data_IF_920917261381
#
_entry.id   IF_920917261381
#
_cell.length_a   1.000
_cell.length_b   1.000
_cell.length_c   1.000
_cell.angle_alpha   90.00
_cell.angle_beta   90.00
_cell.angle_gamma   90.00
#
_symmetry.space_group_name_H-M   'P 1'
#
loop_
_entity.id
_entity.type
_entity.pdbx_description
1 polymer ?
#
# COMPACT_ATOMS: atom_id res chain seq x y z
N UNK A 1 10.80 30.22 23.65
CA UNK A 1 10.29 28.83 23.10
C UNK A 1 11.52 28.26 22.22
N UNK A 2 11.31 26.81 22.16
CA UNK A 2 11.72 26.10 20.91
C UNK A 2 10.81 25.29 20.03
N UNK A 3 11.48 25.23 18.77
CA UNK A 3 10.82 24.60 17.69
C UNK A 3 11.16 23.00 17.65
N UNK A 4 9.99 22.47 17.21
CA UNK A 4 10.61 21.53 16.81
C UNK A 4 10.00 20.47 16.08
N UNK A 5 10.05 19.13 14.84
CA UNK A 5 9.56 18.77 13.92
C UNK A 5 9.23 17.57 13.99
N UNK A 6 7.85 17.78 14.13
CA UNK A 6 6.78 16.29 13.59
C UNK A 6 6.93 16.05 12.51
N UNK A 7 7.68 14.89 12.11
CA UNK A 7 7.39 14.28 10.95
C UNK A 7 6.63 13.44 10.35
N UNK A 8 5.78 12.56 9.63
CA UNK A 8 5.33 11.83 9.11
C UNK A 8 5.59 11.31 7.64
N UNK A 9 5.08 10.06 7.17
CA UNK A 9 4.79 9.96 5.77
C UNK A 9 3.60 10.94 5.23
N UNK A 10 2.04 10.95 5.52
CA UNK A 10 1.80 12.63 5.50
C UNK A 10 1.33 13.00 6.36
N UNK A 11 0.61 14.50 6.16
CA UNK A 11 0.17 15.44 7.11
C UNK A 11 -1.01 14.55 7.86
N UNK A 12 -1.94 14.01 7.37
CA UNK A 12 -3.08 13.04 7.03
C UNK A 12 -2.70 11.89 8.71
N UNK A 13 -2.02 11.09 8.32
CA UNK A 13 -1.37 9.95 9.22
C UNK A 13 -0.66 10.86 10.25
N UNK A 14 -0.36 11.78 10.12
CA UNK A 14 0.64 12.43 11.72
C UNK A 14 -0.49 13.16 12.27
N UNK A 15 -1.20 13.27 11.99
CA UNK A 15 -2.49 13.90 12.28
C UNK A 15 -3.38 12.65 13.17
N UNK A 16 -3.74 12.19 12.57
CA UNK A 16 -4.11 10.73 13.19
C UNK A 16 -3.09 9.88 14.42
N UNK A 17 -2.12 9.76 13.92
CA UNK A 17 -1.28 8.53 14.52
C UNK A 17 -0.83 9.90 15.84
N UNK A 18 -0.19 11.00 15.75
CA UNK A 18 0.78 11.42 16.79
C UNK A 18 -0.10 12.61 17.13
N UNK A 19 -0.63 13.75 16.43
CA UNK A 19 -1.39 14.78 16.88
C UNK A 19 -3.07 14.17 17.64
N UNK A 20 -3.37 13.45 17.59
CA UNK A 20 -4.70 13.35 17.82
C UNK A 20 -4.81 12.56 19.38
N UNK A 21 -3.92 11.79 19.66
CA UNK A 21 -3.20 10.93 20.98
C UNK A 21 -2.39 12.21 22.02
N UNK A 22 -1.43 13.13 21.42
CA UNK A 22 -1.13 13.75 22.10
C UNK A 22 -2.24 15.11 22.46
N UNK A 23 -3.09 15.61 21.61
CA UNK A 23 -4.15 16.70 22.33
C UNK A 23 -4.97 15.74 23.55
N UNK A 24 -5.23 14.54 23.51
CA UNK A 24 -5.75 13.95 24.25
C UNK A 24 -5.16 13.63 25.90
N UNK A 25 -4.01 13.57 25.56
CA UNK A 25 -2.76 13.53 26.24
C UNK A 25 -2.88 15.03 27.11
N UNK A 26 -2.72 15.33 26.62
CA UNK A 26 -2.60 17.49 26.95
C UNK A 26 -3.86 17.60 27.70
N UNK A 27 -5.10 17.58 27.32
CA UNK A 27 -6.57 17.72 27.57
C UNK A 27 -6.65 16.64 28.78
N UNK A 28 -5.96 15.71 28.93
CA UNK A 28 -6.12 14.87 30.45
C UNK A 28 -5.19 15.31 31.75
N UNK A 29 -4.19 16.15 31.01
CA UNK A 29 -3.11 16.75 31.85
C UNK A 29 -3.81 17.84 32.31
N UNK A 30 -4.41 18.73 31.85
CA UNK A 30 -4.95 19.99 32.07
C UNK A 30 -4.01 21.30 31.55
N UNK A 31 -3.45 20.51 30.39
CA UNK A 31 -2.02 21.65 29.64
C UNK A 31 -3.23 22.69 28.48
N UNK A 32 -2.24 23.57 29.00
CA UNK A 32 -3.31 24.54 27.33
C UNK A 32 -2.07 24.36 26.36
N UNK A 33 -3.03 24.63 25.29
CA UNK A 33 -2.43 24.02 23.95
C UNK A 33 -3.04 25.32 22.83
N UNK A 34 -2.69 25.06 21.60
CA UNK A 34 -3.09 25.91 20.60
C UNK A 34 -2.49 25.27 19.32
N UNK A 35 -4.00 24.79 18.38
CA UNK A 35 -3.44 24.03 17.52
C UNK A 35 -3.89 24.30 15.98
N UNK A 36 -3.24 24.81 15.14
CA UNK A 36 -3.30 24.79 13.58
C UNK A 36 -3.03 23.78 12.98
N UNK A 37 -4.25 23.42 12.10
CA UNK A 37 -4.46 21.92 11.41
C UNK A 37 -4.83 21.71 10.01
N UNK A 38 -4.13 23.37 9.22
CA UNK A 38 -3.68 23.12 8.31
C UNK A 38 -3.13 24.36 7.47
N UNK A 39 -2.76 24.25 6.05
CA UNK A 39 -1.77 25.58 5.64
C UNK A 39 -0.09 24.84 5.73
N UNK A 40 0.63 25.86 5.63
CA UNK A 40 1.65 25.49 5.17
C UNK A 40 2.60 25.50 6.19
N UNK A 41 1.82 25.73 7.86
CA UNK A 41 2.09 25.66 8.58
C UNK A 41 1.21 25.42 9.95
N UNK A 42 1.14 24.15 9.83
CA UNK A 42 0.31 23.17 10.35
C UNK A 42 1.29 22.85 11.69
N UNK A 43 0.93 23.08 13.06
CA UNK A 43 1.72 23.20 13.94
C UNK A 43 0.94 23.11 15.22
N UNK A 44 1.05 22.74 16.53
CA UNK A 44 0.94 22.36 17.58
C UNK A 44 1.52 23.39 18.63
N UNK A 45 1.13 24.45 19.52
CA UNK A 45 2.30 24.95 20.21
C UNK A 45 1.34 24.71 22.05
N UNK A 46 2.47 24.62 22.72
CA UNK A 46 2.64 24.11 23.93
C UNK A 46 3.25 24.72 24.65
N UNK A 47 2.54 25.59 25.68
CA UNK A 47 3.51 26.54 26.62
C UNK A 47 4.32 27.74 25.82
N UNK A 48 5.56 27.73 25.65
CA UNK A 48 6.29 28.26 24.63
C UNK A 48 7.01 27.85 23.41
N UNK A 49 6.68 26.49 23.25
CA UNK A 49 7.22 25.55 22.25
C UNK A 49 6.36 25.54 20.84
N UNK A 50 6.82 25.27 20.22
CA UNK A 50 6.18 25.31 18.39
C UNK A 50 6.54 24.01 17.75
N UNK A 51 5.39 23.20 17.93
CA UNK A 51 6.09 21.56 17.02
C UNK A 51 5.18 21.98 15.72
N UNK A 52 6.09 21.84 14.76
CA UNK A 52 5.65 22.14 13.17
C UNK A 52 5.08 20.70 12.76
N UNK A 53 4.60 20.46 12.06
CA UNK A 53 3.72 19.33 11.15
C UNK A 53 4.57 19.47 9.63
N UNK A 54 5.30 17.93 9.27
CA UNK A 54 6.05 18.01 8.28
C UNK A 54 5.40 16.51 7.29
N UNK A 55 5.67 16.72 6.35
CA UNK A 55 5.08 15.30 5.68
C UNK A 55 6.41 14.95 4.68
N UNK A 56 6.80 13.60 4.81
CA UNK A 56 8.24 13.15 3.67
C UNK A 56 7.86 12.29 2.91
N UNK A 57 7.05 12.57 2.02
CA UNK A 57 6.14 11.60 1.03
C UNK A 57 7.32 11.38 -0.43
N UNK A 58 7.95 12.30 -0.52
CA UNK A 58 8.81 12.60 -1.65
C UNK A 58 10.25 13.11 -1.04
N UNK A 59 11.53 13.23 -2.07
CA UNK A 59 12.54 13.86 -2.13
C UNK A 59 12.33 15.42 -1.75
N UNK A 60 11.52 16.26 -2.49
CA UNK A 60 11.21 17.25 -2.38
C UNK A 60 10.65 18.16 -0.91
N UNK A 61 10.18 17.15 -0.02
CA UNK A 61 9.49 17.07 0.98
C UNK A 61 10.57 17.76 1.71
N UNK A 62 12.40 17.83 1.81
CA UNK A 62 13.31 18.01 2.56
C UNK A 62 13.13 19.21 2.15
N UNK A 63 12.84 20.14 1.45
CA UNK A 63 13.35 21.35 1.10
C UNK A 63 12.27 22.31 2.33
N UNK A 64 10.93 21.60 2.60
CA UNK A 64 10.16 22.36 3.48
C UNK A 64 11.08 22.92 4.86
N UNK A 65 11.96 21.61 4.97
CA UNK A 65 13.39 22.16 6.68
C UNK A 65 13.78 23.01 6.71
N UNK A 66 14.15 24.19 5.23
CA UNK A 66 15.46 24.24 4.81
C UNK A 66 14.95 25.70 5.63
N UNK A 67 16.03 26.56 6.59
CA UNK A 67 15.81 27.40 7.25
C UNK A 67 15.26 27.06 8.78
N UNK A 68 14.70 25.97 9.25
CA UNK A 68 14.57 25.44 10.43
C UNK A 68 15.84 25.63 11.18
N UNK A 69 15.71 25.38 12.61
CA UNK A 69 16.79 25.37 13.83
C UNK A 69 15.56 24.80 14.81
N UNK A 70 15.90 23.45 14.64
CA UNK A 70 15.20 22.82 15.57
C UNK A 70 15.63 22.37 16.98
N UNK A 71 14.89 22.52 18.20
CA UNK A 71 15.42 21.53 19.38
C UNK A 71 15.28 20.26 19.51
N UNK A 72 14.71 19.87 18.74
CA UNK A 72 14.39 18.16 18.43
C UNK A 72 13.30 17.50 17.31
N UNK A 73 13.12 16.50 17.25
CA UNK A 73 12.52 15.94 16.40
C UNK A 73 11.88 14.34 16.35
N UNK A 74 10.41 14.38 16.24
CA UNK A 74 9.76 13.02 15.97
C UNK A 74 9.87 12.64 14.61
N UNK A 75 10.08 11.52 14.09
CA UNK A 75 9.56 11.09 12.55
C UNK A 75 8.53 9.96 13.29
N UNK A 76 7.20 9.64 12.46
CA UNK A 76 6.81 8.54 12.72
C UNK A 76 6.51 8.02 11.08
N UNK A 77 7.20 6.62 11.89
CA UNK A 77 7.05 5.48 10.49
C UNK A 77 8.51 6.00 9.82
N UNK A 78 9.53 6.25 10.34
CA UNK A 78 10.68 6.89 9.44
C UNK A 78 11.50 6.26 8.51
N UNK A 79 11.26 4.56 8.48
CA UNK A 79 11.32 3.84 7.25
C UNK A 79 10.91 3.99 5.97
N UNK A 80 9.25 4.52 6.06
CA UNK A 80 8.90 5.40 4.64
C UNK A 80 9.51 6.61 4.31
N UNK A 81 10.10 7.24 5.13
CA UNK A 81 10.58 8.52 4.61
C UNK A 81 11.81 8.55 3.68
N UNK A 82 12.12 9.03 2.50
CA UNK A 82 13.58 9.50 1.26
C UNK A 82 14.74 9.85 2.59
N UNK A 83 15.38 8.95 2.40
CA UNK A 83 16.79 9.33 3.26
C UNK A 83 17.16 10.48 3.10
N UNK A 84 16.84 11.28 2.36
CA UNK A 84 17.51 12.97 2.34
C UNK A 84 16.73 14.05 3.36
N UNK A 85 15.30 13.76 3.37
CA UNK A 85 14.75 14.55 4.58
C UNK A 85 15.41 13.65 5.81
N UNK A 86 15.40 12.47 6.24
CA UNK A 86 15.70 12.31 6.99
C UNK A 86 16.92 12.90 7.72
N UNK A 87 18.12 12.80 6.72
CA UNK A 87 19.21 13.46 6.62
C UNK A 87 19.05 15.15 7.04
N UNK A 88 17.82 15.39 6.19
CA UNK A 88 17.88 17.30 6.81
C UNK A 88 17.16 17.40 8.05
N UNK A 89 16.14 16.58 8.72
CA UNK A 89 16.19 16.71 9.52
C UNK A 89 16.81 16.22 10.95
N UNK A 90 17.73 15.66 10.36
CA UNK A 90 19.09 15.46 11.44
C UNK A 90 19.85 16.51 11.74
N UNK A 91 19.96 17.00 10.02
CA UNK A 91 21.17 18.41 10.48
C UNK A 91 20.40 19.47 11.13
N UNK A 92 18.85 20.01 11.01
CA UNK A 92 18.39 20.92 11.32
C UNK A 92 18.23 20.84 12.92
N UNK A 93 18.49 19.63 13.49
CA UNK A 93 18.30 19.40 14.99
C UNK A 93 19.26 19.88 15.66
N UNK A 94 19.80 21.36 15.36
CA UNK A 94 21.36 21.54 16.04
C UNK A 94 21.28 22.77 17.11
N UNK A 95 20.68 22.33 18.10
CA UNK A 95 20.17 22.89 19.29
C UNK A 95 21.01 22.19 20.11
N UNK A 96 21.74 22.88 21.10
CA UNK A 96 22.85 22.19 22.43
C UNK A 96 21.36 21.12 22.79
N UNK A 97 21.64 19.68 23.00
CA UNK A 97 20.88 18.66 23.62
C UNK A 97 19.65 18.99 22.81
N UNK A 98 19.70 18.87 22.09
CA UNK A 98 18.41 18.35 20.85
C UNK A 98 18.00 16.68 21.07
N UNK A 99 16.98 16.06 20.89
CA UNK A 99 16.98 14.99 20.70
C UNK A 99 15.85 14.54 19.36
N UNK A 100 16.28 13.59 18.87
CA UNK A 100 15.41 12.83 17.81
C UNK A 100 15.14 11.69 18.22
N UNK A 101 13.73 11.29 17.86
CA UNK A 101 12.62 9.97 17.97
C UNK A 101 12.40 9.84 16.80
N UNK A 102 12.84 8.56 16.31
CA UNK A 102 12.30 7.57 15.40
C UNK A 102 11.56 6.30 15.49
N UNK A 103 10.86 5.99 15.20
CA UNK A 103 10.06 4.61 15.21
C UNK A 103 9.93 3.97 14.09
N UNK A 104 9.79 2.56 13.62
CA UNK A 104 9.37 2.37 12.37
C UNK A 104 8.98 0.74 12.56
N UNK A 105 8.36 -0.03 11.24
CA UNK A 105 8.06 -1.19 11.40
C UNK A 105 10.03 -1.46 10.57
N UNK A 106 10.17 -2.52 10.56
CA UNK A 106 11.58 -3.03 9.83
C UNK A 106 11.02 -2.95 8.11
N UNK A 107 12.19 -3.03 7.62
CA UNK A 107 12.10 -3.19 5.91
C UNK A 107 13.52 -4.09 5.71
N UNK A 108 13.66 -4.03 3.98
CA UNK A 108 15.16 -4.42 3.69
C UNK A 108 16.40 -4.63 5.09
N UNK A 109 17.12 -4.86 5.40
CA UNK A 109 18.65 -5.24 5.72
C UNK A 109 19.60 -4.14 5.18
N UNK A 110 19.21 -3.98 4.00
CA UNK A 110 19.84 -2.80 3.24
C UNK A 110 19.37 -1.46 3.01
N UNK A 111 18.54 -1.18 3.89
CA UNK A 111 17.35 0.10 4.12
C UNK A 111 18.49 1.27 5.21
N UNK A 112 18.67 2.20 4.64
CA UNK A 112 19.31 3.02 5.25
C UNK A 112 19.12 3.61 6.43
N UNK A 113 18.00 3.43 7.51
CA UNK A 113 17.64 3.55 8.65
C UNK A 113 18.61 2.08 9.39
N UNK A 114 18.13 0.70 8.80
CA UNK A 114 19.21 -0.16 9.02
C UNK A 114 20.56 0.13 9.16
N UNK A 115 21.15 0.40 7.96
CA UNK A 115 22.66 0.63 7.81
C UNK A 115 23.09 1.51 8.64
N UNK A 116 22.59 2.97 8.36
CA UNK A 116 23.14 4.09 8.80
C UNK A 116 22.91 4.56 10.22
N UNK A 117 22.26 4.06 10.63
CA UNK A 117 21.65 4.47 12.17
C UNK A 117 21.48 3.21 13.17
N UNK A 118 20.84 2.02 12.57
CA UNK A 118 20.99 1.32 13.56
C UNK A 118 21.93 0.39 13.82
N UNK A 119 22.89 -0.01 12.80
CA UNK A 119 24.12 -0.83 12.24
C UNK A 119 25.27 -0.22 13.41
N UNK A 120 24.70 1.21 13.38
CA UNK A 120 26.12 2.28 13.65
C UNK A 120 25.48 2.90 14.82
N UNK A 121 24.82 2.34 15.50
CA UNK A 121 24.19 2.95 16.81
C UNK A 121 25.03 2.91 17.87
N UNK A 122 25.85 2.31 17.99
CA UNK A 122 27.12 2.70 19.25
C UNK A 122 28.28 3.88 19.01
N UNK A 123 28.01 3.68 17.47
CA UNK A 123 29.26 4.42 17.15
C UNK A 123 28.59 6.37 17.15
N UNK A 124 27.31 6.06 16.83
CA UNK A 124 26.74 7.47 16.72
C UNK A 124 26.04 8.03 17.87
N UNK A 125 25.86 7.42 19.24
CA UNK A 125 25.31 7.32 20.41
C UNK A 125 23.99 7.22 20.33
N UNK A 126 23.25 6.39 19.32
CA UNK A 126 22.04 6.24 19.54
C UNK A 126 21.78 5.24 20.07
N UNK A 127 20.52 5.79 20.75
CA UNK A 127 19.60 4.15 22.09
C UNK A 127 18.58 3.22 20.66
N UNK A 128 19.15 2.45 20.97
CA UNK A 128 18.26 1.62 19.84
C UNK A 128 17.09 0.75 20.47
N UNK A 129 15.67 0.70 20.65
CA UNK A 129 14.80 -0.55 21.22
C UNK A 129 14.26 -1.23 20.04
N UNK A 130 14.57 -2.42 20.29
CA UNK A 130 13.46 -3.64 19.65
C UNK A 130 12.45 -3.91 20.15
N UNK A 131 10.95 -3.92 19.55
CA UNK A 131 9.89 -4.12 19.91
C UNK A 131 9.46 -5.58 18.90
N UNK A 132 8.74 -6.38 19.75
CA UNK A 132 7.98 -7.95 18.91
C UNK A 132 6.34 -7.79 19.07
N UNK A 133 6.10 -8.13 18.40
CA UNK A 133 4.46 -8.12 18.35
C UNK A 133 3.84 -8.61 20.28
N UNK A 134 5.00 -9.63 20.58
CA UNK A 134 4.56 -10.18 22.08
C UNK A 134 4.94 -8.80 23.19
N UNK A 135 5.86 -8.15 22.75
CA UNK A 135 5.89 -6.69 23.85
C UNK A 135 4.93 -6.16 23.61
N UNK A 136 3.89 -6.07 22.94
CA UNK A 136 2.30 -5.28 23.52
C UNK A 136 1.28 -5.74 24.26
N UNK A 137 1.42 -5.50 25.30
CA UNK A 137 0.72 -6.04 26.30
C UNK A 137 -0.92 -5.60 25.72
N UNK A 138 -1.09 -4.65 25.21
CA UNK A 138 -2.80 -4.31 25.34
C UNK A 138 -3.59 -5.04 24.23
N UNK A 139 -2.74 -5.78 23.17
CA UNK A 139 -3.36 -6.73 22.21
C UNK A 139 -3.95 -8.19 23.52
N UNK A 140 -4.66 -8.48 23.15
CA UNK A 140 -5.53 -9.82 23.88
C UNK A 140 -4.89 -11.11 22.90
N UNK A 141 -4.39 -12.30 23.55
CA UNK A 141 -3.84 -13.57 23.15
C UNK A 141 -5.00 -13.67 21.62
N UNK A 142 -5.87 -13.61 21.44
CA UNK A 142 -7.16 -13.79 20.15
C UNK A 142 -6.40 -13.13 19.32
N UNK A 143 -5.95 -11.64 19.36
CA UNK A 143 -6.13 -10.56 18.45
C UNK A 143 -4.32 -10.69 18.25
N UNK A 144 -3.73 -11.67 19.00
CA UNK A 144 -1.85 -12.25 18.83
C UNK A 144 -2.13 -12.78 17.51
N UNK A 145 -2.95 -14.32 17.96
CA UNK A 145 -3.06 -15.00 17.07
C UNK A 145 -4.06 -15.18 15.96
N UNK A 146 -4.51 -14.16 15.72
CA UNK A 146 -5.49 -13.63 14.69
C UNK A 146 -3.96 -12.88 13.60
N UNK A 147 -3.27 -12.27 14.16
CA UNK A 147 -1.89 -11.39 13.46
C UNK A 147 -1.17 -12.65 13.14
N UNK A 148 -0.58 -13.63 14.29
CA UNK A 148 0.15 -14.77 13.23
C UNK A 148 -0.70 -15.30 12.26
N UNK A 149 -1.50 -15.71 12.41
CA UNK A 149 -2.21 -15.89 11.01
C UNK A 149 -2.21 -15.34 9.65
N UNK A 150 -2.41 -13.83 9.99
CA UNK A 150 -2.48 -12.98 8.91
C UNK A 150 -1.09 -12.75 7.86
N UNK A 151 0.11 -13.15 9.02
CA UNK A 151 0.91 -12.29 8.04
C UNK A 151 2.19 -13.73 7.62
N UNK A 152 2.49 -14.38 6.85
CA UNK A 152 3.23 -15.08 6.31
C UNK A 152 4.69 -14.59 5.93
N UNK A 153 5.76 -15.43 5.51
CA UNK A 153 7.16 -14.84 4.74
C UNK A 153 7.70 -14.04 5.33
N UNK A 154 8.10 -13.02 4.65
CA UNK A 154 9.04 -11.73 4.94
C UNK A 154 8.22 -10.56 5.71
N UNK A 155 6.85 -10.67 5.48
CA UNK A 155 5.98 -10.10 6.39
C UNK A 155 5.80 -10.67 7.69
N UNK A 156 5.64 -11.31 8.39
CA UNK A 156 5.70 -11.91 9.52
C UNK A 156 6.99 -11.75 10.35
N UNK A 157 7.94 -11.94 9.58
CA UNK A 157 9.47 -11.69 9.74
C UNK A 157 9.74 -10.24 10.25
N UNK A 158 9.18 -9.57 9.64
CA UNK A 158 9.20 -7.63 9.97
C UNK A 158 8.14 -7.66 10.58
N UNK A 159 6.71 -7.66 10.54
CA UNK A 159 5.60 -7.27 11.19
C UNK A 159 5.53 -7.59 12.90
N UNK A 160 5.68 -9.37 12.66
CA UNK A 160 5.55 -9.81 14.10
C UNK A 160 7.03 -9.98 14.87
N UNK A 161 8.04 -10.57 14.31
CA UNK A 161 9.19 -10.48 14.54
C UNK A 161 10.24 -9.29 14.94
N UNK A 162 10.30 -8.69 14.10
CA UNK A 162 10.63 -6.99 14.57
C UNK A 162 11.47 -7.46 13.52
N UNK A 163 12.53 -8.19 12.69
CA UNK A 163 13.32 -8.86 12.10
C UNK A 163 13.71 -7.40 10.85
N UNK A 164 14.71 -7.06 10.15
CA UNK A 164 15.20 -6.64 8.93
C UNK A 164 15.09 -7.59 7.94
N UNK A 165 14.45 -7.83 7.18
CA UNK A 165 14.79 -9.24 6.68
C UNK A 165 14.30 -8.67 5.06
N UNK A 166 15.00 -9.68 3.85
CA UNK A 166 15.01 -9.46 2.64
C UNK A 166 13.93 -10.05 2.13
N UNK A 167 13.03 -9.24 1.00
CA UNK A 167 12.69 -10.07 0.06
C UNK A 167 12.94 -10.44 -0.95
N UNK A 168 12.90 -12.05 -1.51
CA UNK A 168 13.40 -12.72 -2.27
C UNK A 168 13.22 -13.68 -3.08
N UNK A 169 12.58 -14.00 -4.23
CA UNK A 169 12.14 -15.00 -4.79
C UNK A 169 10.43 -14.76 -5.08
N UNK A 170 9.86 -15.46 -5.00
CA UNK A 170 8.74 -15.22 -5.20
C UNK A 170 7.70 -14.40 -4.72
N UNK A 171 7.11 -13.24 -5.37
CA UNK A 171 6.24 -12.59 -4.57
C UNK A 171 4.69 -13.17 -3.60
N UNK A 172 4.61 -14.10 -4.62
CA UNK A 172 3.49 -15.15 -4.15
C UNK A 172 3.87 -17.05 -4.15
N UNK A 173 4.73 -16.82 -2.91
CA UNK A 173 5.47 -18.19 -2.97
C UNK A 173 4.38 -19.61 -2.45
N UNK A 174 3.53 -19.14 -1.54
CA UNK A 174 2.24 -20.31 -1.17
C UNK A 174 1.65 -20.60 -2.44
N UNK A 175 1.05 -19.39 -3.08
CA UNK A 175 -0.02 -19.53 -4.29
C UNK A 175 1.10 -20.50 -5.57
N UNK A 176 2.47 -19.78 -5.81
CA UNK A 176 3.21 -21.00 -6.77
C UNK A 176 3.25 -22.20 -6.32
N UNK A 177 3.30 -22.46 -5.20
CA UNK A 177 3.68 -24.07 -4.52
C UNK A 177 2.58 -24.90 -4.91
N UNK A 178 1.41 -24.50 -4.88
CA UNK A 178 0.08 -25.25 -5.13
C UNK A 178 -0.82 -24.35 -5.79
N UNK A 179 -0.64 -23.77 -6.95
CA UNK A 179 -1.40 -23.03 -7.74
C UNK A 179 -2.99 -23.31 -8.15
N UNK A 180 -3.25 -24.93 -8.24
CA UNK A 180 -4.51 -25.84 -8.51
C UNK A 180 -5.50 -25.10 -7.05
N UNK A 181 -4.57 -25.56 -5.99
CA UNK A 181 -5.57 -25.49 -4.78
C UNK A 181 -6.63 -24.30 -4.59
N UNK A 182 -5.32 -23.01 -5.45
CA UNK A 182 -6.40 -21.83 -5.07
C UNK A 182 -7.36 -21.46 -6.46
N UNK A 183 -7.32 -22.20 -7.67
CA UNK A 183 -8.15 -22.67 -8.70
C UNK A 183 -9.41 -23.39 -8.45
N UNK A 184 -10.12 -22.48 -8.86
CA UNK A 184 -11.76 -22.89 -8.71
C UNK A 184 -12.55 -23.55 -10.32
N UNK A 185 -13.20 -24.28 -10.46
CA UNK A 185 -13.97 -24.54 -11.81
C UNK A 185 -15.46 -23.63 -11.65
N UNK A 186 -15.70 -23.01 -10.70
CA UNK A 186 -17.35 -22.50 -10.53
C UNK A 186 -17.22 -21.48 -9.42
N UNK A 187 -18.11 -20.15 -9.41
CA UNK A 187 -17.75 -19.71 -8.53
C UNK A 187 -18.35 -19.83 -7.35
N UNK A 188 -18.32 -19.50 -6.36
CA UNK A 188 -18.93 -19.42 -4.92
C UNK A 188 -20.32 -18.41 -5.29
N UNK A 189 -21.29 -18.28 -4.62
CA UNK A 189 -22.04 -17.33 -4.27
C UNK A 189 -21.30 -15.84 -4.17
N UNK A 190 -21.16 -15.01 -4.84
CA UNK A 190 -20.62 -13.73 -5.24
C UNK A 190 -21.84 -12.58 -4.72
N UNK A 191 -21.51 -12.05 -3.92
CA UNK A 191 -22.42 -10.81 -3.22
C UNK A 191 -22.57 -9.22 -4.21
N UNK A 192 -21.81 -9.40 -4.67
CA UNK A 192 -21.14 -8.08 -5.71
C UNK A 192 -19.58 -8.20 -6.52
N UNK A 193 -19.34 -7.65 -7.20
CA UNK A 193 -18.50 -7.76 -7.91
C UNK A 193 -17.86 -6.52 -8.71
N UNK A 194 -16.41 -6.09 -8.43
CA UNK A 194 -15.73 -4.84 -8.96
C UNK A 194 -14.88 -5.21 -10.13
N UNK A 195 -14.75 -4.09 -10.95
CA UNK A 195 -13.92 -4.55 -12.54
C UNK A 195 -12.77 -4.05 -11.89
N UNK A 196 -11.57 -4.22 -12.07
CA UNK A 196 -10.11 -3.47 -12.54
C UNK A 196 -9.73 -3.43 -13.48
N UNK A 197 -9.09 -2.08 -13.85
CA UNK A 197 -8.86 -1.66 -15.46
C UNK A 197 -7.19 -1.51 -15.13
N UNK A 198 -5.90 -1.83 -15.74
CA UNK A 198 -5.04 -1.59 -15.93
C UNK A 198 -4.52 -1.27 -17.67
N UNK A 199 -4.10 -0.16 -18.02
CA UNK A 199 -3.93 0.55 -19.06
C UNK A 199 -2.38 -0.23 -19.95
N UNK A 200 -2.15 -0.65 -20.82
CA UNK A 200 -1.35 -1.01 -21.19
C UNK A 200 -0.33 0.05 -22.37
N UNK A 201 0.72 0.56 -22.03
CA UNK A 201 1.51 0.43 -22.82
C UNK A 201 2.22 0.51 -23.89
N UNK A 202 2.84 0.66 -25.00
CA UNK A 202 3.52 0.40 -26.47
C UNK A 202 3.88 -1.68 -26.04
N UNK A 203 4.68 -0.89 -24.60
CA UNK A 203 5.08 -2.87 -24.05
C UNK A 203 4.34 -3.40 -23.32
N UNK A 204 3.70 -3.03 -22.41
CA UNK A 204 2.47 -3.65 -21.72
C UNK A 204 1.08 -4.07 -22.24
N UNK A 205 0.42 -4.71 -21.46
CA UNK A 205 -0.64 -5.30 -21.74
C UNK A 205 -1.78 -4.36 -21.16
N UNK A 206 -3.00 -4.06 -21.70
CA UNK A 206 -4.17 -3.97 -21.29
C UNK A 206 -4.66 -5.28 -20.36
N UNK A 207 -5.63 -4.93 -19.17
CA UNK A 207 -5.78 -6.00 -18.61
C UNK A 207 -6.69 -5.43 -17.43
N UNK A 208 -8.06 -6.35 -17.82
CA UNK A 208 -8.85 -6.01 -16.95
C UNK A 208 -9.53 -7.37 -16.08
N UNK A 209 -9.90 -7.03 -14.81
CA UNK A 209 -10.01 -7.93 -14.03
C UNK A 209 -10.95 -7.96 -13.21
N UNK A 210 -12.17 -8.75 -13.18
CA UNK A 210 -13.35 -9.18 -12.61
C UNK A 210 -13.08 -9.78 -11.13
N UNK A 211 -12.85 -8.82 -9.97
CA UNK A 211 -13.24 -9.72 -8.72
C UNK A 211 -14.18 -9.38 -7.96
N UNK A 212 -14.97 -10.92 -7.37
CA UNK A 212 -15.49 -10.83 -6.64
C UNK A 212 -15.32 -10.78 -5.05
N UNK A 213 -16.87 -10.54 -4.40
CA UNK A 213 -16.58 -10.49 -2.44
C UNK A 213 -17.55 -11.52 -2.40
N UNK A 214 -17.60 -12.26 -1.68
CA UNK A 214 -18.81 -13.33 -0.54
C UNK A 214 -19.41 -12.79 0.26
N UNK A 215 -20.55 -12.74 0.48
CA UNK A 215 -21.08 -12.59 2.07
C UNK A 215 -19.97 -12.59 2.93
N UNK A 216 -20.49 -10.93 3.46
CA UNK A 216 -18.90 -10.81 4.94
C UNK A 216 -17.54 -11.13 4.33
N UNK A 217 -17.13 -10.25 3.13
CA UNK A 217 -15.75 -10.39 2.80
C UNK A 217 -15.28 -11.69 3.18
N UNK A 218 -15.78 -13.19 3.41
CA UNK A 218 -14.65 -14.10 3.51
C UNK A 218 -13.92 -14.87 2.25
N UNK A 219 -14.04 -14.52 1.19
CA UNK A 219 -13.48 -14.97 0.21
C UNK A 219 -13.73 -14.09 -1.12
N UNK A 220 -12.35 -13.63 -1.49
CA UNK A 220 -11.80 -12.64 -2.52
C UNK A 220 -11.86 -13.44 -3.77
N UNK A 221 -12.48 -13.46 -4.65
CA UNK A 221 -12.77 -14.54 -6.04
C UNK A 221 -12.41 -13.74 -7.45
N UNK A 222 -11.34 -13.94 -8.46
CA UNK A 222 -11.14 -13.13 -9.56
C UNK A 222 -11.93 -14.52 -10.08
N UNK A 223 -13.35 -13.63 -11.28
CA UNK A 223 -14.10 -14.25 -11.88
C UNK A 223 -13.58 -14.58 -13.28
N UNK A 224 -13.46 -13.43 -13.99
CA UNK A 224 -12.99 -13.45 -15.26
C UNK A 224 -11.57 -12.07 -15.40
N UNK A 225 -11.13 -12.60 -16.45
CA UNK A 225 -10.11 -11.23 -16.73
C UNK A 225 -10.03 -11.44 -18.13
N UNK A 226 -9.64 -10.01 -18.60
CA UNK A 226 -9.40 -9.95 -20.13
C UNK A 226 -7.89 -9.01 -20.35
N UNK A 227 -6.93 -9.89 -21.34
CA UNK A 227 -5.46 -9.33 -21.34
C UNK A 227 -5.43 -8.91 -23.02
N UNK A 228 -4.78 -8.47 -23.09
CA UNK A 228 -4.37 -8.04 -24.66
C UNK A 228 -2.80 -7.38 -24.56
N UNK A 229 -1.80 -8.09 -25.32
CA UNK A 229 -0.65 -7.48 -24.81
C UNK A 229 -0.21 -7.23 -26.47
N UNK A 230 0.01 -5.31 -26.02
CA UNK A 230 0.31 -4.73 -27.01
C UNK A 230 1.57 -4.89 -27.98
N UNK A 231 2.50 -5.56 -27.08
CA UNK A 231 4.19 -6.25 -27.96
C UNK A 231 3.79 -7.39 -28.80
N UNK A 232 3.20 -8.05 -28.49
CA UNK A 232 2.44 -9.78 -29.00
C UNK A 232 1.53 -9.59 -29.72
N UNK A 233 -0.11 -8.65 -29.86
CA UNK A 233 -0.94 -8.81 -30.24
C UNK A 233 -1.48 -7.60 -30.83
N UNK A 234 -0.69 -6.84 -30.61
CA UNK A 234 -0.77 -5.27 -31.65
C UNK A 234 -1.14 -3.89 -30.95
N UNK A 235 -0.92 -3.22 -31.30
CA UNK A 235 -1.79 -1.94 -30.17
C UNK A 235 -2.99 -1.31 -30.54
N UNK A 236 -3.66 -1.70 -29.53
CA UNK A 236 -5.51 -1.37 -29.54
C UNK A 236 -5.26 0.37 -29.81
N UNK A 237 -5.96 0.38 -30.67
CA UNK A 237 -7.30 2.38 -30.60
C UNK A 237 -8.00 1.83 -29.43
N UNK A 238 -8.31 3.50 -29.05
CA UNK A 238 -8.94 3.86 -27.50
C UNK A 238 -10.51 3.04 -27.88
N UNK A 239 -10.52 3.19 -29.40
CA UNK A 239 -11.84 2.49 -29.68
C UNK A 239 -12.25 0.95 -29.72
N UNK A 240 -10.89 0.55 -29.97
CA UNK A 240 -11.26 -1.21 -30.08
C UNK A 240 -11.02 -1.28 -28.70
N UNK A 241 -10.14 -0.84 -27.22
CA UNK A 241 -10.23 -0.82 -26.23
C UNK A 241 -11.38 -1.13 -25.19
N UNK A 242 -12.33 0.56 -26.17
CA UNK A 242 -13.91 0.87 -25.52
C UNK A 242 -14.66 0.00 -25.72
N UNK A 243 -14.78 -0.79 -26.77
CA UNK A 243 -15.80 -2.24 -27.62
C UNK A 243 -15.45 -2.98 -26.53
N UNK A 244 -14.03 -3.47 -26.29
CA UNK A 244 -13.94 -4.78 -25.60
C UNK A 244 -13.67 -4.58 -23.68
N UNK A 245 -14.12 -3.13 -23.40
CA UNK A 245 -14.27 -2.74 -22.06
C UNK A 245 -15.88 -2.95 -22.42
N UNK A 246 -16.57 -2.63 -23.21
CA UNK A 246 -17.99 -2.73 -22.93
C UNK A 246 -18.76 -4.40 -23.20
N UNK A 247 -17.98 -5.14 -24.18
CA UNK A 247 -17.88 -6.49 -24.05
C UNK A 247 -17.99 -7.38 -22.99
N UNK A 248 -16.72 -6.88 -22.17
CA UNK A 248 -16.33 -7.07 -20.98
C UNK A 248 -17.20 -7.23 -19.70
N UNK A 249 -17.90 -5.91 -19.44
CA UNK A 249 -19.34 -5.22 -18.50
C UNK A 249 -20.03 -6.18 -18.52
N UNK A 250 -20.71 -6.22 -20.06
CA UNK A 250 -21.78 -6.81 -20.33
C UNK A 250 -21.30 -8.62 -20.58
N UNK A 251 -20.74 -9.07 -20.39
CA UNK A 251 -20.42 -10.53 -19.71
C UNK A 251 -20.32 -10.48 -18.23
N UNK A 252 -19.76 -9.89 -17.44
CA UNK A 252 -19.05 -10.07 -16.16
C UNK A 252 -20.95 -9.42 -15.65
N UNK A 253 -21.51 -8.60 -16.01
CA UNK A 253 -23.07 -8.18 -15.68
C UNK A 253 -24.20 -9.28 -15.91
N UNK A 254 -24.01 -9.86 -16.80
CA UNK A 254 -24.92 -11.35 -17.23
C UNK A 254 -24.74 -12.38 -15.83
N UNK A 255 -23.78 -12.16 -15.41
CA UNK A 255 -23.32 -13.19 -14.51
C UNK A 255 -23.14 -12.96 -12.83
N UNK A 256 -22.91 -11.08 -12.42
CA UNK A 256 -22.63 -10.80 -11.60
C UNK A 256 -23.54 -9.52 -11.09
N UNK A 257 -23.11 -8.98 -9.76
CA UNK A 257 -23.76 -7.76 -9.65
C UNK A 257 -22.18 -7.00 -9.84
N UNK A 258 -22.21 -6.34 -11.00
CA UNK A 258 -21.28 -5.31 -11.30
C UNK A 258 -21.35 -3.79 -11.10
N UNK A 259 -20.94 -2.63 -10.02
CA UNK A 259 -21.67 -1.57 -10.60
C UNK A 259 -20.38 -0.32 -10.32
N UNK A 260 -19.73 -0.96 -10.36
CA UNK A 260 -17.82 -0.02 -10.35
C UNK A 260 -16.93 -0.11 -10.98
N UNK A 261 -16.13 -0.06 -12.14
CA UNK A 261 -14.97 -0.26 -12.47
C UNK A 261 -13.93 0.61 -11.87
N UNK A 262 -12.60 0.54 -11.08
CA UNK A 262 -11.15 1.60 -11.07
C UNK A 262 -10.17 1.09 -11.54
N UNK A 263 -10.23 1.88 -12.45
CA UNK A 263 -8.78 2.45 -13.48
C UNK A 263 -8.02 2.93 -12.93
N UNK A 264 -6.52 2.71 -13.65
CA UNK A 264 -5.30 3.34 -13.41
C UNK A 264 -5.02 4.61 -13.73
N UNK A 265 -5.14 5.61 -12.46
CA UNK A 265 -5.22 6.69 -12.60
C UNK A 265 -3.96 7.73 -13.54
N UNK A 266 -3.54 7.16 -13.71
CA UNK A 266 -2.26 7.46 -15.25
C UNK A 266 -2.60 8.09 -16.69
N UNK A 267 -4.22 7.76 -16.66
CA UNK A 267 -4.53 7.44 -18.13
C UNK A 267 -5.82 7.99 -18.05
N UNK A 268 -6.36 9.18 -17.98
CA UNK A 268 -7.15 10.12 -17.59
C UNK A 268 -7.94 9.75 -19.16
N UNK A 269 -7.52 10.15 -19.99
CA UNK A 269 -7.87 10.28 -21.29
C UNK A 269 -8.47 9.10 -21.72
N UNK A 270 -8.07 7.81 -21.33
CA UNK A 270 -8.56 6.13 -21.38
C UNK A 270 -9.68 6.22 -20.98
N UNK A 271 -10.14 6.38 -19.25
CA UNK A 271 -10.62 6.62 -18.61
C UNK A 271 -12.40 7.35 -18.73
N UNK A 272 -11.55 8.71 -19.36
CA UNK A 272 -12.69 8.74 -19.69
C UNK A 272 -13.64 8.38 -21.03
N UNK A 273 -12.81 8.25 -22.20
CA UNK A 273 -13.17 7.07 -22.92
C UNK A 273 -14.62 5.96 -22.65
N UNK A 274 -13.44 5.33 -21.61
CA UNK A 274 -14.28 4.01 -21.38
C UNK A 274 -15.71 4.92 -20.62
N UNK A 275 -16.13 5.67 -19.88
CA UNK A 275 -16.90 7.10 -19.03
C UNK A 275 -17.87 6.63 -20.95
N UNK A 276 -17.40 7.54 -21.48
CA UNK A 276 -18.15 7.70 -23.04
C UNK A 276 -19.03 6.59 -23.53
N UNK A 277 -17.81 5.25 -23.37
CA UNK A 277 -18.26 4.34 -24.45
C UNK A 277 -19.60 3.41 -23.36
N UNK A 278 -19.47 3.71 -21.69
CA UNK A 278 -20.50 2.74 -20.70
C UNK A 278 -21.48 3.73 -21.25
N UNK A 279 -21.70 5.11 -20.82
CA UNK A 279 -22.86 5.67 -21.27
C UNK A 279 -23.50 5.52 -22.15
N UNK A 280 -22.86 5.61 -23.62
CA UNK A 280 -23.90 5.79 -24.90
C UNK A 280 -24.31 4.10 -24.68
N UNK A 281 -23.77 3.00 -24.08
CA UNK A 281 -24.23 1.56 -24.50
C UNK A 281 -24.76 1.21 -23.06
N UNK A 282 -25.01 2.27 -22.14
CA UNK A 282 -26.44 1.87 -21.15
C UNK A 282 -26.13 1.36 -20.02
N UNK A 283 -24.72 1.08 -19.44
CA UNK A 283 -24.36 0.31 -18.94
C UNK A 283 -24.50 0.44 -17.70
N UNK A 284 -24.62 1.79 -16.80
CA UNK A 284 -25.10 2.24 -15.79
C UNK A 284 -23.91 1.84 -14.47
N UNK A 285 -22.85 1.38 -15.34
CA UNK A 285 -21.81 1.44 -14.13
C UNK A 285 -20.69 2.91 -14.01
N UNK A 286 -20.26 2.54 -12.53
CA UNK A 286 -19.49 3.72 -12.28
C UNK A 286 -17.81 3.43 -12.51
N UNK A 287 -16.81 4.29 -13.12
CA UNK A 287 -15.87 4.34 -13.60
C UNK A 287 -15.13 5.69 -13.03
N UNK A 288 -14.43 4.88 -12.11
CA UNK A 288 -13.14 5.64 -11.00
C UNK A 288 -12.20 5.23 -11.05
N UNK A 289 -11.45 6.41 -10.81
CA UNK A 289 -9.89 6.38 -10.60
C UNK A 289 -9.22 5.03 -9.68
N UNK A 290 -8.60 4.16 -9.54
CA UNK A 290 -7.85 3.61 -8.70
C UNK A 290 -6.71 4.56 -7.52
N UNK A 291 -7.05 3.87 -6.59
CA UNK A 291 -6.67 4.61 -5.01
C UNK A 291 -4.89 4.55 -5.15
N UNK A 292 -4.55 3.13 -5.75
CA UNK A 292 -3.09 3.29 -5.91
C UNK A 292 -1.81 3.76 -4.58
N UNK A 293 -2.40 2.51 -3.29
CA UNK A 293 -1.99 3.02 -2.47
C UNK A 293 -0.17 2.05 -2.55
N UNK A 294 0.61 1.94 -1.61
CA UNK A 294 1.62 1.25 -1.46
C UNK A 294 1.47 -0.24 -2.49
N UNK A 295 2.95 -0.50 -3.05
CA UNK A 295 1.94 -1.87 -3.57
C UNK A 295 2.57 -3.33 -2.57
N UNK A 296 3.63 -2.70 -1.63
CA UNK A 296 4.14 -3.35 -0.51
C UNK A 296 2.74 -3.66 0.32
N UNK A 297 1.64 -3.08 0.95
CA UNK A 297 0.09 -3.28 1.24
C UNK A 297 -0.58 -4.13 0.41
N UNK A 298 -0.91 -4.11 -1.00
CA UNK A 298 -1.51 -4.85 -1.87
C UNK A 298 -1.10 -5.91 -1.89
N UNK A 299 0.81 -6.43 -2.22
CA UNK A 299 1.11 -7.92 -2.13
C UNK A 299 1.19 -8.57 -0.94
N UNK A 300 0.83 -7.77 0.49
CA UNK A 300 1.04 -8.31 1.91
C UNK A 300 -0.44 -8.37 2.26
N UNK A 301 -1.63 -7.86 1.33
CA UNK A 301 -2.65 -8.62 1.26
C UNK A 301 -3.04 -9.64 0.55
N UNK A 302 -2.54 -10.01 -0.76
CA UNK A 302 -2.99 -11.11 -1.38
C UNK A 302 -2.21 -12.21 -0.69
N UNK A 303 -1.04 -11.96 0.18
CA UNK A 303 -0.36 -13.04 0.86
C UNK A 303 -0.93 -13.41 1.84
N UNK A 304 -1.68 -12.60 2.46
CA UNK A 304 -2.43 -13.16 4.10
C UNK A 304 -3.72 -13.58 3.30
N UNK A 305 -4.39 -13.23 2.46
CA UNK A 305 -5.44 -14.07 1.55
C UNK A 305 -5.16 -15.00 1.34
N UNK A 306 -3.89 -15.65 0.47
CA UNK A 306 -3.73 -17.16 0.33
C UNK A 306 -3.37 -17.95 1.67
N UNK A 307 -2.62 -17.16 2.34
CA UNK A 307 -2.22 -18.00 3.66
C UNK A 307 -3.82 -18.53 4.57
N UNK A 308 -4.66 -17.74 4.64
CA UNK A 308 -6.04 -17.74 5.32
C UNK A 308 -6.86 -18.97 4.27
N UNK A 309 -6.45 -19.27 2.95
CA UNK A 309 -7.32 -19.69 2.41
C UNK A 309 -8.58 -18.67 1.74
N UNK A 310 -8.17 -17.90 1.71
CA UNK A 310 -9.41 -16.89 1.50
C UNK A 310 -9.28 -16.12 0.10
N UNK A 311 -8.39 -16.50 -0.78
CA UNK A 311 -8.26 -15.95 -2.21
C UNK A 311 -7.80 -16.98 -2.91
N UNK A 312 -9.33 -16.96 -4.23
CA UNK A 312 -8.98 -18.15 -5.15
C UNK A 312 -9.63 -17.16 -6.68
N UNK A 313 -9.37 -18.06 -7.55
CA UNK A 313 -9.54 -17.58 -8.92
C UNK A 313 -10.15 -18.75 -9.93
N UNK A 314 -11.11 -18.40 -10.54
CA UNK A 314 -11.35 -19.41 -11.60
C UNK A 314 -10.27 -19.62 -12.69
N UNK A 315 -10.43 -21.14 -12.95
CA UNK A 315 -9.56 -21.99 -13.98
C UNK A 315 -9.12 -21.33 -15.16
N UNK A 316 -10.49 -19.97 -15.80
CA UNK A 316 -10.76 -19.30 -16.89
C UNK A 316 -9.20 -18.41 -16.63
N UNK A 317 -8.59 -17.64 -15.40
CA UNK A 317 -8.09 -16.38 -15.23
C UNK A 317 -6.25 -16.69 -15.96
N UNK A 318 -6.44 -17.38 -17.10
CA UNK A 318 -5.14 -17.92 -16.63
C UNK A 318 -3.94 -16.97 -17.08
N UNK A 319 -4.03 -15.56 -16.94
CA UNK A 319 -2.81 -14.89 -17.26
C UNK A 319 -2.77 -14.38 -15.89
N UNK A 320 -3.16 -14.08 -15.35
CA UNK A 320 -3.38 -13.41 -13.45
C UNK A 320 -2.86 -14.73 -13.21
N UNK A 321 -3.47 -15.77 -12.87
CA UNK A 321 -2.66 -17.00 -12.11
C UNK A 321 -1.12 -17.57 -12.41
N UNK A 322 -0.78 -17.28 -14.15
CA UNK A 322 0.53 -17.30 -14.43
C UNK A 322 1.41 -16.49 -13.88
N UNK A 323 0.48 -14.70 -13.49
CA UNK A 323 1.22 -13.76 -13.26
C UNK A 323 1.54 -14.17 -11.50
N UNK A 324 1.01 -14.47 -10.82
CA UNK A 324 0.83 -15.29 -9.56
C UNK A 324 1.80 -15.76 -9.45
N UNK A 325 2.12 -16.80 -10.19
CA UNK A 325 3.14 -18.00 -10.03
C UNK A 325 4.67 -17.62 -10.98
N UNK A 326 4.94 -16.45 -11.38
CA UNK A 326 5.90 -16.04 -12.15
C UNK A 326 6.66 -14.79 -11.36
N UNK A 327 5.56 -13.56 -10.52
CA UNK A 327 5.82 -12.43 -10.20
C UNK A 327 6.94 -12.93 -9.08
N UNK A 328 8.36 -11.80 -9.07
CA UNK A 328 9.33 -11.86 -8.28
C UNK A 328 9.65 -10.73 -7.99
N UNK A 329 10.33 -10.61 -6.81
CA UNK A 329 11.57 -9.28 -6.47
C UNK A 329 11.89 -8.75 -7.07
N UNK A 330 12.01 -7.21 -7.41
CA UNK A 330 13.20 -6.93 -8.20
C UNK A 330 14.65 -6.66 -7.10
N UNK A 331 15.49 -8.07 -7.73
CA UNK A 331 17.02 -7.76 -6.46
C UNK A 331 17.56 -6.47 -7.19
N UNK A 332 17.36 -5.45 -7.50
CA UNK A 332 18.04 -4.01 -8.01
C UNK A 332 17.90 -3.25 -6.65
N UNK A 333 16.45 -3.31 -6.59
CA UNK A 333 15.38 -2.59 -5.76
C UNK A 333 15.17 -2.91 -4.20
N UNK A 334 16.22 -3.94 -4.04
CA UNK A 334 16.01 -4.88 -2.71
C UNK A 334 15.77 -3.88 -1.58
N UNK A 335 16.19 -2.53 -1.13
CA UNK A 335 15.57 -1.74 -0.33
C UNK A 335 13.85 -1.38 -0.32
N UNK A 336 13.77 -1.43 -1.71
CA UNK A 336 11.78 -1.26 -1.63
C UNK A 336 10.70 -2.18 -1.80
N UNK A 337 11.41 -3.23 -1.78
CA UNK A 337 10.85 -4.53 -1.91
C UNK A 337 9.76 -4.37 -2.84
N UNK A 338 10.12 -4.45 -4.07
CA UNK A 338 9.34 -3.82 -5.23
C UNK A 338 9.27 -4.88 -6.16
N UNK A 339 7.79 -5.67 -6.29
CA UNK A 339 7.59 -6.44 -7.82
C UNK A 339 8.38 -6.34 -8.74
N UNK A 340 9.57 -7.18 -9.55
CA UNK A 340 10.08 -6.41 -10.87
C UNK A 340 9.09 -6.59 -11.68
N UNK A 341 9.06 -5.35 -12.50
CA UNK A 341 8.90 -4.25 -13.36
C UNK A 341 9.61 -4.18 -14.80
N UNK A 342 9.75 -5.02 -15.68
CA UNK A 342 11.34 -4.51 -16.45
C UNK A 342 10.55 -5.07 -18.11
N UNK A 343 8.78 -5.17 -18.14
CA UNK A 343 7.95 -5.87 -19.48
C UNK A 343 8.56 -7.44 -19.35
N UNK A 344 9.48 -7.78 -19.12
CA UNK A 344 9.25 -9.25 -18.88
C UNK A 344 8.43 -10.41 -18.25
N UNK A 345 7.85 -9.73 -17.19
CA UNK A 345 6.82 -9.84 -16.39
C UNK A 345 5.64 -9.54 -16.45
N UNK A 346 4.57 -10.13 -16.38
CA UNK A 346 2.89 -10.03 -16.30
C UNK A 346 2.88 -9.43 -15.25
N UNK A 347 2.78 -8.01 -15.09
CA UNK A 347 2.30 -7.57 -13.47
C UNK A 347 1.15 -6.73 -13.62
N UNK A 348 0.78 -6.29 -15.36
CA UNK A 348 -0.60 -5.48 -16.01
C UNK A 348 -2.04 -6.68 -15.30
N UNK A 349 -1.60 -7.96 -15.19
CA UNK A 349 -3.09 -8.87 -14.54
C UNK A 349 -3.30 -8.71 -13.25
N UNK A 350 -1.92 -8.61 -12.27
CA UNK A 350 -1.61 -8.26 -10.95
C UNK A 350 -2.32 -6.65 -10.70
N UNK A 351 -1.87 -5.88 -11.30
CA UNK A 351 -1.88 -4.59 -10.78
C UNK A 351 -4.00 -4.41 -11.44
N UNK A 352 -4.34 -4.75 -12.02
CA UNK A 352 -5.73 -4.89 -12.61
C UNK A 352 -6.53 -4.69 -11.42
N UNK A 353 -6.19 -7.03 -10.61
CA UNK A 353 -7.51 -7.57 -9.81
C UNK A 353 -6.91 -6.80 -8.56
N UNK A 354 -5.47 -5.82 -7.96
CA UNK A 354 -5.26 -5.49 -7.06
C UNK A 354 -5.88 -3.79 -6.74
N UNK A 355 -6.36 -3.20 -8.25
CA UNK A 355 -7.04 -2.03 -8.24
C UNK A 355 -8.85 -1.99 -7.83
N UNK A 356 -8.99 -3.22 -8.53
CA UNK A 356 -10.64 -3.91 -8.32
C UNK A 356 -10.81 -4.40 -6.42
N UNK A 357 -9.66 -4.45 -5.61
CA UNK A 357 -9.75 -5.00 -4.32
C UNK A 357 -9.23 -3.64 -3.57
N UNK A 358 -8.30 -2.83 -3.61
CA UNK A 358 -7.54 -1.76 -3.12
C UNK A 358 -8.83 -0.92 -1.90
N UNK A 359 -10.11 -0.53 -2.49
CA UNK A 359 -10.81 0.46 -2.02
C UNK A 359 -11.56 -0.59 -0.44
N UNK A 360 -11.35 -1.60 -0.40
CA UNK A 360 -12.30 -2.77 0.42
C UNK A 360 -11.30 -3.68 1.50
N UNK A 361 -9.94 -3.50 0.51
CA UNK A 361 -8.69 -4.05 1.48
C UNK A 361 -8.96 -4.32 2.83
N UNK A 362 -9.13 -3.39 3.52
CA UNK A 362 -9.17 -2.62 5.02
C UNK A 362 -10.85 -3.70 5.57
N UNK A 363 -11.58 -3.25 4.83
CA UNK A 363 -12.59 -3.99 5.47
C UNK A 363 -12.84 -5.80 5.17
N UNK A 364 -12.10 -5.89 4.27
CA UNK A 364 -11.71 -8.01 3.85
C UNK A 364 -11.36 -8.22 4.96
N UNK A 365 -9.88 -7.56 5.89
CA UNK A 365 -8.73 -8.12 6.63
C UNK A 365 -9.56 -7.92 7.95
N UNK A 366 -10.56 -6.78 8.15
CA UNK A 366 -11.20 -6.67 10.18
C UNK A 366 -12.46 -7.54 10.01
N UNK A 367 -13.53 -7.96 9.01
CA UNK A 367 -15.00 -8.15 8.56
C UNK A 367 -14.71 -9.66 8.43
N UNK A 368 -13.79 -10.15 7.60
CA UNK A 368 -14.04 -11.18 7.25
C UNK A 368 -13.19 -12.64 8.15
#
# INVERSE_FOLDING_TARGET
GEAFILAGKTVGALKKNVIGPALQILNAWGLQYHYVSSGDEARLEVGDNVYYLYDAHNERSQDRLQGLTAAGALADEAALFPRSFVEQMIGRCSVEGARLWLNCNPESPAHFVKVELIDKAAEKGICCLHFTMDDNLTLSPEKKAWYYRMYTGVFYRRFILGEWALTDGLVYQQFADAPEHYTLDAAPTIQYAVIGVDFGGTGSAHSFSLVGFTAGFRTVVLLDEYYHNNKTDGILSPSELNRDFVAFVRRARSRFRVYEARCDSAEQTLIEGLRVAAIKEGLGIDIRNAVKGPINDRIAFFNSMIAQERFFLLRGCVNTRKAMCEAVYDSKRVAEDIRLDNGTTNIDSLDSMEYAVEPVMHDILYLG
#
